data_IF_580174635121
#
_entry.id   IF_580174635121
#
_cell.length_a   1.000
_cell.length_b   1.000
_cell.length_c   1.000
_cell.angle_alpha   90.00
_cell.angle_beta   90.00
_cell.angle_gamma   90.00
#
_symmetry.space_group_name_H-M   'P 1'
#
loop_
_entity.id
_entity.type
_entity.pdbx_description
1 polymer ?
#
# COMPACT_ATOMS: atom_id res chain seq x y z
N UNK A 1 -36.84 -3.49 7.20
CA UNK A 1 -35.38 -3.44 7.99
C UNK A 1 -34.82 -2.30 6.88
N UNK A 2 -33.96 -1.80 8.06
CA UNK A 2 -32.94 -0.58 7.16
C UNK A 2 -31.65 -1.33 6.35
N UNK A 3 -31.50 -1.47 5.11
CA UNK A 3 -30.34 -1.91 4.26
C UNK A 3 -29.31 -1.56 4.55
N UNK A 4 -28.81 -2.77 5.47
CA UNK A 4 -27.46 -2.01 6.10
C UNK A 4 -26.43 -2.05 4.99
N UNK A 5 -25.48 -1.03 4.27
CA UNK A 5 -24.79 -0.78 3.40
C UNK A 5 -23.88 -2.18 3.59
N UNK A 6 -23.78 -2.65 1.83
CA UNK A 6 -22.86 -3.44 2.00
C UNK A 6 -21.56 -3.09 1.76
N UNK A 7 -20.80 -3.95 2.94
CA UNK A 7 -18.99 -3.68 2.77
C UNK A 7 -18.44 -4.62 1.46
N UNK A 8 -18.98 -3.73 0.90
CA UNK A 8 -18.03 -4.29 -0.49
C UNK A 8 -16.51 -4.13 -0.40
N UNK A 9 -15.67 -3.34 -0.03
CA UNK A 9 -14.26 -3.63 0.59
C UNK A 9 -14.03 -5.11 1.40
N UNK A 10 -14.67 -5.20 2.33
CA UNK A 10 -14.28 -6.52 3.14
C UNK A 10 -14.69 -8.04 1.80
N UNK A 11 -16.08 -7.24 1.72
CA UNK A 11 -16.03 -8.66 0.36
C UNK A 11 -14.70 -8.90 -0.61
N UNK A 12 -14.29 -7.99 -1.10
CA UNK A 12 -13.86 -7.90 -1.99
C UNK A 12 -11.99 -8.82 -1.42
N UNK A 13 -11.95 -8.26 -0.62
CA UNK A 13 -10.69 -8.74 0.42
C UNK A 13 -10.98 -10.11 0.50
N UNK A 14 -11.84 -10.69 1.39
CA UNK A 14 -12.32 -12.02 1.41
C UNK A 14 -11.95 -12.77 0.30
N UNK A 15 -12.75 -12.55 -1.12
CA UNK A 15 -12.40 -12.92 -2.14
C UNK A 15 -11.18 -12.94 -2.18
N UNK A 16 -10.24 -12.28 -2.57
CA UNK A 16 -8.60 -12.25 -2.61
C UNK A 16 -8.29 -12.91 -1.58
N UNK A 17 -8.47 -12.96 -0.40
CA UNK A 17 -7.71 -13.92 0.61
C UNK A 17 -7.82 -15.12 0.33
N UNK A 18 -9.11 -15.76 -0.39
CA UNK A 18 -9.26 -16.99 -1.00
C UNK A 18 -8.62 -17.33 -2.18
N UNK A 19 -8.96 -15.89 -3.06
CA UNK A 19 -7.69 -16.56 -4.12
C UNK A 19 -6.31 -17.10 -3.55
N UNK A 20 -5.53 -16.57 -2.68
CA UNK A 20 -4.41 -16.96 -2.32
C UNK A 20 -4.17 -18.00 -1.61
N UNK A 21 -5.15 -18.83 -1.02
CA UNK A 21 -5.32 -19.97 -0.21
C UNK A 21 -4.40 -20.94 -0.96
N UNK A 22 -4.77 -21.30 -2.57
CA UNK A 22 -3.70 -22.37 -3.05
C UNK A 22 -2.38 -22.04 -2.69
N UNK A 23 -1.90 -20.96 -2.34
CA UNK A 23 -0.72 -20.47 -2.65
C UNK A 23 0.11 -20.90 -0.84
N UNK A 24 -1.02 -20.82 -0.47
CA UNK A 24 -0.95 -21.46 1.44
C UNK A 24 -0.67 -22.91 1.60
N UNK A 25 -1.85 -23.75 0.60
CA UNK A 25 -1.96 -24.89 0.41
C UNK A 25 -0.89 -25.77 0.21
N UNK A 26 -0.35 -24.60 -1.10
CA UNK A 26 1.34 -25.25 -1.05
C UNK A 26 2.21 -25.56 -0.43
N UNK A 27 2.41 -24.20 0.24
CA UNK A 27 3.36 -24.33 1.29
C UNK A 27 3.18 -25.06 2.61
N UNK A 28 2.34 -25.44 2.96
CA UNK A 28 1.39 -26.30 4.12
C UNK A 28 2.11 -27.95 3.16
N UNK A 29 1.74 -28.22 2.21
CA UNK A 29 2.18 -29.47 1.39
C UNK A 29 3.51 -29.13 0.89
N UNK A 30 4.41 -28.91 0.97
CA UNK A 30 5.84 -28.36 1.54
C UNK A 30 6.27 -28.94 2.87
N UNK A 31 5.80 -28.20 3.63
CA UNK A 31 5.80 -28.87 4.97
C UNK A 31 5.80 -30.01 5.76
N UNK A 32 4.87 -30.91 4.77
CA UNK A 32 4.57 -32.20 5.10
C UNK A 32 5.68 -33.27 3.92
N UNK A 33 6.03 -32.28 2.82
CA UNK A 33 7.38 -33.12 2.34
C UNK A 33 8.72 -32.85 3.68
N UNK A 34 9.06 -31.71 3.91
CA UNK A 34 10.08 -31.63 5.14
C UNK A 34 9.95 -32.46 6.40
N UNK A 35 8.50 -33.18 6.53
CA UNK A 35 8.49 -34.07 7.67
C UNK A 35 7.65 -33.38 8.76
N UNK A 36 7.03 -32.21 8.46
CA UNK A 36 6.36 -31.25 9.73
C UNK A 36 4.69 -31.83 9.44
N UNK A 37 3.60 -32.61 10.57
CA UNK A 37 2.66 -32.83 9.73
C UNK A 37 1.44 -31.65 9.51
N UNK A 38 1.85 -30.56 10.35
CA UNK A 38 1.20 -29.17 9.93
C UNK A 38 1.75 -27.93 10.02
N UNK A 39 1.60 -26.74 9.91
CA UNK A 39 2.13 -25.81 10.24
C UNK A 39 2.44 -25.29 11.62
N UNK A 40 1.98 -25.72 12.68
CA UNK A 40 1.81 -25.47 14.06
C UNK A 40 3.31 -26.25 14.60
N UNK A 41 3.47 -27.53 14.03
CA UNK A 41 4.63 -28.25 14.37
C UNK A 41 5.89 -27.73 13.80
N UNK A 42 5.63 -27.54 12.68
CA UNK A 42 6.97 -26.86 12.00
C UNK A 42 7.37 -24.90 12.76
N UNK A 43 6.05 -24.31 13.21
CA UNK A 43 6.55 -23.32 14.24
C UNK A 43 6.80 -23.39 15.86
N UNK A 44 6.34 -24.49 15.89
CA UNK A 44 7.22 -24.90 17.41
C UNK A 44 8.29 -25.87 17.64
N UNK A 45 8.73 -26.21 16.26
CA UNK A 45 10.22 -26.61 15.83
C UNK A 45 11.02 -25.99 16.61
N UNK A 46 11.50 -26.60 17.87
CA UNK A 46 12.97 -26.69 18.62
C UNK A 46 14.61 -26.69 18.20
N UNK A 47 14.58 -27.49 16.95
CA UNK A 47 15.73 -27.34 16.32
C UNK A 47 15.74 -26.19 15.16
N UNK A 48 16.71 -25.33 15.58
CA UNK A 48 16.38 -23.95 15.00
C UNK A 48 16.96 -24.25 13.08
N UNK A 49 18.24 -25.04 13.40
CA UNK A 49 18.95 -25.30 12.01
C UNK A 49 17.62 -25.66 10.81
N UNK A 50 16.92 -27.08 11.32
CA UNK A 50 15.86 -27.81 10.87
C UNK A 50 15.00 -27.09 10.28
N UNK A 51 14.73 -26.59 10.96
CA UNK A 51 13.53 -25.07 10.38
C UNK A 51 14.03 -24.18 9.85
N UNK A 52 15.17 -23.24 9.95
CA UNK A 52 16.08 -22.56 9.00
C UNK A 52 15.96 -23.13 7.61
N UNK A 53 16.94 -24.39 7.64
CA UNK A 53 16.52 -25.42 6.33
C UNK A 53 15.71 -25.77 5.75
N UNK A 54 14.63 -25.90 6.13
CA UNK A 54 13.75 -25.92 5.32
C UNK A 54 12.80 -24.21 4.91
N UNK A 55 12.71 -23.48 5.67
CA UNK A 55 12.85 -21.65 5.24
C UNK A 55 13.48 -22.20 3.85
N UNK A 56 14.88 -22.31 3.49
CA UNK A 56 15.96 -21.81 2.50
C UNK A 56 15.44 -23.20 1.79
N UNK A 57 14.99 -23.54 1.75
CA UNK A 57 14.97 -24.67 0.94
C UNK A 57 13.12 -24.29 0.25
N UNK A 58 11.82 -23.90 0.74
CA UNK A 58 10.90 -23.16 0.00
C UNK A 58 11.81 -22.12 -0.42
N UNK A 59 12.15 -20.81 0.12
CA UNK A 59 12.44 -20.07 -1.06
C UNK A 59 13.45 -20.57 -2.12
N UNK A 60 13.99 -21.11 -2.32
CA UNK A 60 14.86 -21.35 -3.51
C UNK A 60 13.93 -22.60 -4.50
N UNK A 61 12.81 -23.69 -3.65
CA UNK A 61 12.03 -24.09 -4.80
C UNK A 61 11.17 -23.12 -5.63
N UNK A 62 10.88 -24.02 -6.62
CA UNK A 62 10.11 -23.12 -7.90
C UNK A 62 8.64 -23.15 -7.36
N UNK A 63 7.65 -22.44 -7.20
CA UNK A 63 6.41 -22.35 -7.31
C UNK A 63 5.42 -22.99 -8.57
N UNK A 64 4.07 -23.61 -8.52
CA UNK A 64 3.65 -24.58 -9.45
C UNK A 64 3.44 -22.71 -10.32
N UNK A 65 3.23 -23.34 -12.06
CA UNK A 65 2.45 -21.94 -12.66
C UNK A 65 1.78 -21.36 -12.48
N UNK A 66 0.71 -22.46 -12.22
CA UNK A 66 -0.99 -21.95 -12.30
C UNK A 66 -0.99 -21.50 -10.61
N UNK A 67 -0.33 -21.37 -10.01
CA UNK A 67 -0.20 -20.95 -8.13
C UNK A 67 0.53 -19.53 -8.05
N UNK A 68 -0.73 -18.72 -7.77
CA UNK A 68 -0.15 -16.94 -7.47
C UNK A 68 -1.06 -16.68 -6.23
N UNK A 69 0.49 -15.99 -5.90
CA UNK A 69 0.12 -14.79 -4.80
C UNK A 69 -0.65 -13.67 -6.01
N UNK A 70 -1.36 -12.71 -4.78
CA UNK A 70 -2.29 -11.80 -5.23
C UNK A 70 -2.10 -10.75 -4.53
N UNK A 71 -2.36 -9.54 -4.98
CA UNK A 71 -2.29 -8.29 -4.28
C UNK A 71 -3.71 -7.50 -3.75
N UNK A 72 -3.59 -6.36 -3.04
CA UNK A 72 -5.09 -6.19 -2.40
C UNK A 72 -6.19 -6.00 -3.32
N UNK A 73 -5.59 -5.68 -5.10
CA UNK A 73 -6.53 -5.37 -6.55
C UNK A 73 -6.97 -6.91 -6.87
N UNK A 74 -6.16 -7.95 -6.31
CA UNK A 74 -6.50 -9.04 -7.56
C UNK A 74 -5.46 -9.35 -8.36
N UNK A 75 -4.27 -8.77 -7.95
CA UNK A 75 -3.12 -8.83 -9.55
C UNK A 75 -2.22 -9.56 -9.21
N UNK A 76 -1.67 -10.73 -9.75
CA UNK A 76 -0.56 -11.48 -9.33
C UNK A 76 0.66 -10.87 -9.14
N UNK A 77 1.78 -11.27 -8.47
CA UNK A 77 2.76 -10.84 -7.88
C UNK A 77 3.79 -11.31 -9.36
N UNK A 78 4.19 -10.98 -10.00
CA UNK A 78 5.38 -11.63 -11.12
C UNK A 78 6.57 -11.73 -10.42
N UNK A 79 7.08 -11.42 -9.80
CA UNK A 79 8.03 -12.49 -8.76
C UNK A 79 7.83 -13.29 -7.84
N UNK A 80 8.16 -14.52 -8.07
CA UNK A 80 7.80 -15.28 -7.29
C UNK A 80 8.84 -15.61 -6.25
N UNK A 81 10.03 -14.51 -6.22
CA UNK A 81 10.52 -14.82 -4.67
C UNK A 81 10.06 -13.64 -3.92
N UNK A 82 9.50 -12.65 -4.37
CA UNK A 82 8.80 -11.54 -3.76
C UNK A 82 7.49 -12.52 -3.40
N UNK A 83 6.58 -12.98 -3.53
CA UNK A 83 5.55 -13.88 -3.27
C UNK A 83 5.79 -14.58 -1.97
N UNK A 84 6.77 -15.71 -1.97
CA UNK A 84 7.06 -16.49 -1.06
C UNK A 84 7.64 -15.74 -0.02
N UNK A 85 8.49 -14.10 -0.21
CA UNK A 85 8.96 -13.48 0.61
C UNK A 85 7.69 -13.15 1.62
N UNK A 86 6.88 -12.54 1.16
CA UNK A 86 5.70 -12.00 1.33
C UNK A 86 4.52 -13.15 2.07
N UNK A 87 4.00 -14.18 1.62
CA UNK A 87 3.58 -15.32 1.90
C UNK A 87 4.43 -15.36 3.30
N UNK A 88 5.49 -15.99 3.67
CA UNK A 88 6.11 -16.50 4.83
C UNK A 88 6.03 -15.11 6.09
N UNK A 89 6.44 -13.98 5.65
CA UNK A 89 6.18 -13.27 6.43
C UNK A 89 4.69 -12.66 7.15
N UNK A 90 3.60 -13.30 6.22
CA UNK A 90 2.16 -12.85 6.46
C UNK A 90 2.01 -14.18 7.46
N UNK A 91 2.53 -15.21 6.71
CA UNK A 91 2.06 -16.73 7.85
C UNK A 91 2.83 -16.26 9.31
N UNK A 92 3.61 -15.96 9.84
CA UNK A 92 4.23 -15.26 10.84
C UNK A 92 4.15 -13.63 11.74
N UNK A 93 2.80 -13.46 10.92
CA UNK A 93 2.21 -12.34 11.09
C UNK A 93 3.12 -11.55 10.96
N UNK A 94 4.04 -11.07 10.48
CA UNK A 94 5.26 -10.07 10.33
C UNK A 94 4.57 -8.55 9.08
N UNK A 95 5.03 -8.12 8.65
CA UNK A 95 4.85 -6.77 7.58
C UNK A 95 6.47 -7.24 6.93
N UNK A 96 6.66 -7.89 5.86
CA UNK A 96 7.42 -8.72 5.13
C UNK A 96 8.61 -6.98 4.69
N UNK A 97 7.65 -5.81 3.68
CA UNK A 97 8.46 -4.85 3.40
C UNK A 97 8.54 -3.75 4.29
N UNK A 98 7.49 -3.12 5.32
CA UNK A 98 7.63 -2.44 6.07
C UNK A 98 8.56 -2.25 7.25
N UNK A 99 9.03 -4.18 7.67
CA UNK A 99 9.37 -3.91 9.23
C UNK A 99 10.75 -5.10 8.79
N UNK A 100 10.46 -6.11 8.27
CA UNK A 100 11.36 -7.08 7.49
C UNK A 100 12.39 -6.82 6.75
N UNK A 101 12.37 -6.39 5.98
CA UNK A 101 13.15 -5.74 4.75
C UNK A 101 14.36 -4.81 5.59
N UNK A 102 14.02 -4.12 6.40
CA UNK A 102 15.13 -3.07 6.97
C UNK A 102 16.15 -4.08 8.25
N UNK A 103 15.36 -4.83 8.27
CA UNK A 103 16.16 -6.02 9.30
C UNK A 103 17.02 -6.78 8.55
N UNK A 104 17.13 -6.68 7.05
CA UNK A 104 17.20 -8.05 6.23
C UNK A 104 18.88 -6.92 6.26
N UNK A 105 18.90 -6.12 5.87
CA UNK A 105 20.50 -4.95 5.76
C UNK A 105 21.16 -5.89 7.39
N UNK A 106 20.91 -5.63 8.04
CA UNK A 106 21.69 -6.31 9.17
C UNK A 106 22.35 -7.61 9.50
N UNK A 107 21.69 -8.58 8.35
CA UNK A 107 22.49 -10.14 8.25
C UNK A 107 23.31 -9.75 6.82
N UNK A 108 24.22 -10.67 6.85
CA UNK A 108 25.35 -11.29 6.55
C UNK A 108 24.93 -12.27 5.11
N UNK A 109 25.53 -12.47 4.16
CA UNK A 109 25.72 -13.65 3.55
C UNK A 109 24.51 -13.65 1.87
N UNK A 110 24.05 -14.99 1.62
CA UNK A 110 23.45 -14.56 0.49
C UNK A 110 22.00 -14.67 0.74
N UNK A 111 21.04 -13.94 -0.52
CA UNK A 111 19.85 -13.37 -0.28
C UNK A 111 18.89 -14.27 0.80
N UNK A 112 18.73 -15.79 0.15
CA UNK A 112 17.94 -16.52 0.51
C UNK A 112 18.21 -16.93 2.04
N UNK A 113 19.82 -17.32 2.76
CA UNK A 113 20.09 -17.34 3.31
C UNK A 113 19.84 -16.52 4.71
N UNK A 114 19.79 -15.02 4.20
CA UNK A 114 19.27 -14.46 5.21
C UNK A 114 17.79 -14.19 5.36
N UNK A 115 17.02 -14.35 4.37
CA UNK A 115 15.92 -14.53 4.72
C UNK A 115 15.51 -15.36 5.30
N UNK A 116 15.84 -16.91 5.24
CA UNK A 116 15.85 -17.57 5.96
C UNK A 116 16.04 -17.73 7.23
N UNK A 117 16.87 -17.50 7.59
CA UNK A 117 17.68 -16.66 8.81
C UNK A 117 16.88 -15.83 9.54
N UNK A 118 16.47 -14.96 9.18
CA UNK A 118 14.87 -13.58 9.68
C UNK A 118 14.28 -14.36 10.33
N UNK A 119 13.74 -15.13 8.87
CA UNK A 119 11.96 -15.69 8.81
C UNK A 119 12.09 -16.98 10.27
N UNK A 120 13.26 -17.73 10.64
CA UNK A 120 13.35 -18.17 11.48
C UNK A 120 13.53 -17.78 12.71
N UNK A 121 13.91 -16.62 12.82
CA UNK A 121 13.96 -15.73 14.15
C UNK A 121 12.90 -15.08 14.26
N UNK A 122 12.02 -14.80 13.61
CA UNK A 122 10.25 -14.31 13.86
C UNK A 122 9.65 -15.64 13.84
N UNK A 123 9.68 -16.57 13.27
CA UNK A 123 8.87 -17.77 14.06
C UNK A 123 9.25 -18.44 14.96
N UNK A 124 9.99 -17.90 15.51
CA UNK A 124 10.77 -18.49 16.71
C UNK A 124 9.69 -17.66 18.10
N UNK A 125 10.16 -16.37 17.71
CA UNK A 125 9.62 -15.43 18.30
C UNK A 125 8.05 -15.55 18.47
N UNK A 126 6.80 -15.83 17.50
CA UNK A 126 5.88 -15.89 17.50
C UNK A 126 5.29 -17.36 17.71
N UNK A 127 6.47 -18.60 18.03
CA UNK A 127 6.17 -19.29 18.55
C UNK A 127 5.75 -19.14 19.92
N UNK A 128 6.56 -18.47 20.89
CA UNK A 128 6.26 -17.96 21.70
C UNK A 128 5.60 -16.99 23.03
N UNK A 129 4.58 -16.46 22.04
CA UNK A 129 3.39 -15.26 22.02
C UNK A 129 2.06 -16.60 21.33
N UNK A 130 2.22 -17.12 20.44
CA UNK A 130 0.98 -18.10 19.76
C UNK A 130 1.48 -19.34 19.80
N UNK A 131 1.40 -19.95 20.89
CA UNK A 131 1.47 -21.43 21.02
C UNK A 131 0.40 -22.52 21.01
N UNK A 132 -0.99 -21.65 20.79
CA UNK A 132 -2.20 -22.58 20.25
C UNK A 132 -2.02 -22.99 18.87
N UNK A 133 -2.10 -24.49 18.54
CA UNK A 133 -2.34 -25.10 17.71
C UNK A 133 -3.28 -24.23 16.68
N UNK A 134 -4.37 -24.12 17.38
CA UNK A 134 -5.77 -23.41 16.82
C UNK A 134 -5.31 -22.25 15.59
N UNK A 135 -4.45 -21.22 15.96
CA UNK A 135 -3.71 -20.33 15.95
C UNK A 135 -3.14 -20.38 14.20
N UNK A 136 -2.86 -21.43 13.66
CA UNK A 136 -2.00 -21.97 12.53
C UNK A 136 -2.60 -22.33 11.81
N UNK A 137 -3.83 -22.42 11.56
CA UNK A 137 -4.38 -23.16 10.34
C UNK A 137 -5.25 -21.52 9.75
N UNK A 138 -5.46 -22.28 8.17
CA UNK A 138 -5.83 -21.25 7.42
C UNK A 138 -6.86 -19.86 8.03
N UNK A 139 -8.04 -20.34 8.87
CA UNK A 139 -9.02 -19.16 9.51
C UNK A 139 -7.97 -18.00 10.01
N UNK A 140 -7.22 -17.66 11.10
CA UNK A 140 -6.20 -17.28 11.32
C UNK A 140 -5.37 -16.09 10.47
N UNK A 141 -4.63 -16.97 9.87
CA UNK A 141 -3.92 -16.96 8.54
C UNK A 141 -4.48 -15.77 7.60
N UNK A 142 -6.32 -16.71 7.40
CA UNK A 142 -6.38 -15.20 6.45
C UNK A 142 -6.71 -14.22 7.11
N UNK A 143 -6.99 -14.02 8.00
CA UNK A 143 -7.02 -12.79 8.98
C UNK A 143 -6.34 -11.66 8.56
N UNK A 144 -5.07 -12.29 9.28
CA UNK A 144 -4.08 -11.50 8.83
C UNK A 144 -3.32 -11.03 6.92
N UNK A 145 -3.61 -12.10 6.13
CA UNK A 145 -3.97 -11.99 4.82
C UNK A 145 -4.55 -10.59 4.65
N UNK A 146 -6.06 -10.88 4.72
CA UNK A 146 -6.75 -9.93 4.76
C UNK A 146 -6.46 -8.50 5.18
N UNK A 147 -6.09 -8.44 5.98
CA UNK A 147 -5.37 -6.92 6.93
C UNK A 147 -4.12 -6.62 5.98
N UNK A 148 -3.22 -7.59 5.54
CA UNK A 148 -1.99 -7.25 4.42
C UNK A 148 -2.56 -6.76 3.14
N UNK A 149 -3.61 -7.16 2.72
CA UNK A 149 -4.31 -7.04 1.17
C UNK A 149 -4.87 -5.76 1.70
N UNK A 150 -5.31 -5.33 2.92
CA UNK A 150 -6.20 -4.06 2.99
C UNK A 150 -4.57 -3.00 2.62
N UNK A 151 -3.93 -3.15 3.65
CA UNK A 151 -2.39 -2.56 3.11
C UNK A 151 -2.51 -2.24 1.50
N UNK A 152 -1.52 -3.45 1.12
CA UNK A 152 -1.71 -3.54 -0.32
C UNK A 152 -2.32 -2.33 -1.35
N UNK A 153 -3.98 -2.64 -1.17
CA UNK A 153 -4.80 -2.00 -1.78
C UNK A 153 -4.88 -0.32 -1.84
N UNK A 154 -4.82 0.12 -0.21
CA UNK A 154 -4.31 1.26 -0.29
C UNK A 154 -3.16 2.04 -1.02
N UNK A 155 -1.88 1.28 -0.71
CA UNK A 155 -0.93 1.78 -1.58
C UNK A 155 -0.97 1.41 -3.40
N UNK A 156 -1.95 0.70 -3.26
CA UNK A 156 -1.96 0.96 -4.98
C UNK A 156 -2.74 1.82 -5.33
N UNK A 157 -3.58 2.36 -4.77
CA UNK A 157 -4.98 3.20 -4.81
C UNK A 157 -4.19 4.72 -4.84
N UNK A 158 -3.43 4.62 -3.74
CA UNK A 158 -2.74 6.08 -4.00
C UNK A 158 -2.05 6.60 -4.56
N UNK A 159 -1.12 5.49 -5.49
CA UNK A 159 -0.47 5.27 -7.17
C UNK A 159 -1.04 5.70 -7.79
N UNK A 160 -2.35 5.18 -8.06
CA UNK A 160 -3.42 5.39 -9.56
C UNK A 160 -3.63 6.42 -9.37
N UNK A 161 -4.61 7.60 -8.17
CA UNK A 161 -4.86 8.64 -8.33
C UNK A 161 -3.44 9.54 -8.72
N UNK A 162 -2.12 9.47 -8.14
CA UNK A 162 -1.26 9.75 -8.61
C UNK A 162 -1.00 9.73 -9.80
N UNK A 163 -0.82 8.52 -10.62
CA UNK A 163 -0.70 8.83 -11.68
C UNK A 163 -1.81 9.39 -12.63
N UNK A 164 -3.18 9.12 -12.33
CA UNK A 164 -4.26 9.54 -13.32
C UNK A 164 -4.10 10.88 -13.03
N UNK A 165 -3.56 11.80 -12.10
CA UNK A 165 -3.69 13.19 -12.26
C UNK A 165 -2.31 14.20 -12.89
N UNK A 166 -1.16 13.10 -12.72
CA UNK A 166 -0.06 13.31 -13.86
C UNK A 166 -0.60 13.42 -15.21
N UNK A 167 -1.60 12.53 -15.99
CA UNK A 167 -2.09 12.11 -16.69
C UNK A 167 -2.99 13.26 -17.22
N UNK A 168 -3.81 13.36 -16.50
CA UNK A 168 -4.70 14.79 -17.00
C UNK A 168 -3.73 16.18 -16.39
N UNK A 169 -2.90 16.37 -15.69
CA UNK A 169 -2.15 17.62 -15.83
C UNK A 169 -1.16 17.73 -17.31
N UNK A 170 -0.68 16.53 -17.58
CA UNK A 170 -0.09 16.28 -19.23
C UNK A 170 -0.96 16.82 -19.97
N UNK A 171 -2.58 16.60 -19.95
CA UNK A 171 -2.88 16.45 -21.27
C UNK A 171 -3.38 17.73 -21.45
N UNK A 172 -4.25 18.68 -20.26
CA UNK A 172 -4.34 19.58 -20.26
C UNK A 172 -3.39 20.80 -20.64
N UNK A 173 -2.10 20.58 -20.11
CA UNK A 173 -0.89 21.54 -20.30
C UNK A 173 -0.87 21.17 -21.99
N UNK A 174 -0.90 19.92 -22.78
CA UNK A 174 -0.33 20.47 -24.05
C UNK A 174 -1.91 20.66 -24.72
N UNK A 175 -2.66 20.31 -24.60
CA UNK A 175 -4.33 20.72 -24.81
C UNK A 175 -4.07 22.46 -24.82
N UNK A 176 -3.99 23.06 -23.98
CA UNK A 176 -3.28 24.94 -23.39
C UNK A 176 -2.53 25.22 -23.97
N UNK A 177 -1.34 24.24 -24.49
CA UNK A 177 -0.15 24.82 -25.06
C UNK A 177 1.02 25.86 -23.75
N UNK A 178 0.56 24.98 -22.99
CA UNK A 178 1.41 25.34 -21.28
C UNK A 178 2.53 24.48 -21.53
N UNK A 179 3.88 25.08 -21.38
CA UNK A 179 5.17 24.83 -21.31
C UNK A 179 6.00 24.50 -19.48
N UNK A 180 5.38 23.31 -19.04
CA UNK A 180 5.45 23.25 -17.76
C UNK A 180 5.79 21.69 -17.65
N UNK A 181 6.96 21.52 -16.41
CA UNK A 181 7.34 19.60 -16.55
C UNK A 181 6.55 19.56 -15.62
N UNK A 182 6.37 18.25 -15.26
CA UNK A 182 5.66 17.71 -14.89
C UNK A 182 6.83 16.31 -13.90
N UNK A 183 7.19 16.20 -12.80
CA UNK A 183 8.18 14.97 -12.34
C UNK A 183 7.62 14.05 -12.38
N UNK A 184 8.54 12.65 -12.79
CA UNK A 184 7.89 11.65 -12.80
C UNK A 184 8.01 10.82 -11.43
N UNK A 185 8.63 11.27 -10.19
CA UNK A 185 8.98 10.96 -8.73
C UNK A 185 8.08 11.65 -7.78
N UNK A 186 7.58 11.07 -6.82
CA UNK A 186 7.64 11.97 -5.64
C UNK A 186 8.52 12.73 -5.20
N UNK A 187 8.56 13.74 -4.34
CA UNK A 187 9.18 14.70 -3.65
C UNK A 187 8.94 14.71 -2.97
N UNK A 188 10.60 14.27 -1.81
CA UNK A 188 10.41 14.29 -0.38
C UNK A 188 11.32 15.83 0.32
N UNK A 189 10.58 16.73 1.24
CA UNK A 189 11.02 18.05 1.59
C UNK A 189 10.41 18.11 2.89
N UNK A 190 11.18 18.10 3.63
CA UNK A 190 11.54 18.27 5.28
C UNK A 190 10.72 17.21 5.97
N UNK A 191 10.59 15.99 5.68
CA UNK A 191 10.14 15.39 6.11
C UNK A 191 8.79 14.22 5.47
N UNK A 192 8.35 15.56 5.03
CA UNK A 192 7.09 15.11 3.89
C UNK A 192 6.91 14.75 2.62
N UNK A 193 6.41 14.28 2.05
CA UNK A 193 6.25 13.97 0.49
C UNK A 193 5.39 13.89 -0.34
N UNK A 194 5.46 14.94 -1.35
CA UNK A 194 4.24 14.96 -2.63
C UNK A 194 4.90 14.53 -3.61
N UNK A 195 3.15 13.92 -4.01
CA UNK A 195 3.40 13.11 -4.96
C UNK A 195 3.16 13.44 -6.06
N UNK A 196 3.35 14.63 -6.55
CA UNK A 196 3.27 15.43 -7.77
C UNK A 196 4.04 16.52 -7.68
N UNK A 197 5.13 17.41 -8.75
CA UNK A 197 5.47 17.79 -8.98
C UNK A 197 5.10 18.97 -9.96
N UNK A 198 5.11 20.07 -10.07
CA UNK A 198 5.04 21.02 -11.47
C UNK A 198 6.38 21.91 -11.45
N UNK A 199 7.07 22.11 -12.41
CA UNK A 199 8.05 22.97 -12.68
C UNK A 199 7.78 24.31 -14.10
N UNK A 200 7.94 25.25 -13.30
CA UNK A 200 8.26 26.28 -14.07
C UNK A 200 8.89 27.12 -14.41
N UNK A 201 9.09 28.18 -14.96
CA UNK A 201 10.61 29.22 -14.53
C UNK A 201 10.34 30.37 -13.60
N UNK A 202 9.26 30.29 -13.38
CA UNK A 202 8.83 31.24 -11.89
C UNK A 202 8.71 30.95 -10.80
N UNK A 203 8.46 29.13 -10.69
CA UNK A 203 8.53 28.59 -9.77
C UNK A 203 8.02 26.99 -9.43
N UNK A 204 7.74 27.05 -8.50
CA UNK A 204 7.33 25.19 -8.28
C UNK A 204 6.19 25.19 -7.67
N UNK A 205 5.28 23.98 -8.49
CA UNK A 205 3.59 23.67 -7.52
C UNK A 205 3.84 22.56 -6.90
N UNK A 206 3.77 21.92 -5.61
CA UNK A 206 3.98 21.00 -4.61
C UNK A 206 2.70 20.77 -4.82
N UNK A 207 1.99 19.15 -5.05
CA UNK A 207 0.41 18.65 -5.23
C UNK A 207 0.70 17.44 -4.09
N UNK A 208 0.06 17.46 -3.41
CA UNK A 208 -0.32 16.16 -2.58
C UNK A 208 -1.59 15.25 -2.85
N UNK A 209 -1.88 14.18 -3.17
CA UNK A 209 -3.04 13.58 -3.53
C UNK A 209 -2.77 12.71 -2.44
N UNK A 210 -4.06 12.65 -1.68
CA UNK A 210 -4.62 12.06 -0.51
C UNK A 210 -6.48 11.90 -0.93
N UNK A 211 -6.44 10.05 -0.34
CA UNK A 211 -7.57 9.57 -0.97
C UNK A 211 -8.23 8.66 0.47
N UNK A 212 -9.72 8.53 0.48
CA UNK A 212 -9.93 8.09 1.42
C UNK A 212 -11.48 7.56 1.19
N UNK A 213 -11.81 6.69 1.48
CA UNK A 213 -13.17 6.00 1.33
C UNK A 213 -14.22 6.60 2.23
N UNK A 214 -13.97 6.24 3.70
CA UNK A 214 -15.42 6.60 4.30
C UNK A 214 -14.29 7.21 5.44
N UNK A 215 -15.48 8.61 6.32
CA UNK A 215 -15.02 9.33 7.48
C UNK A 215 -15.69 9.18 8.65
N UNK A 216 -14.92 8.80 9.28
CA UNK A 216 -15.65 8.80 11.03
C UNK A 216 -14.09 8.00 12.26
N UNK A 217 -14.21 8.76 13.20
CA UNK A 217 -13.33 8.42 14.55
C UNK A 217 -12.25 9.28 14.48
N UNK A 218 -11.41 9.08 15.29
CA UNK A 218 -9.92 10.15 15.52
C UNK A 218 -9.25 9.56 13.82
N UNK A 219 -9.23 8.90 13.55
CA UNK A 219 -8.51 8.82 11.74
C UNK A 219 -9.18 10.30 10.96
N UNK A 220 -10.03 10.22 11.23
CA UNK A 220 -10.31 11.35 10.05
C UNK A 220 -9.26 13.03 10.61
N UNK A 221 -9.31 13.41 11.50
CA UNK A 221 -8.29 14.29 12.33
C UNK A 221 -6.69 14.25 11.78
N UNK A 222 -6.27 13.16 12.04
CA UNK A 222 -5.25 12.53 11.28
C UNK A 222 -4.95 12.70 9.64
N UNK A 223 -6.09 12.58 8.90
CA UNK A 223 -6.05 12.75 7.68
C UNK A 223 -6.20 14.32 7.55
N UNK A 224 -7.06 14.90 8.29
CA UNK A 224 -6.86 16.78 8.52
C UNK A 224 -5.52 17.22 8.86
N UNK A 225 -5.16 16.86 9.57
CA UNK A 225 -3.92 17.13 10.18
C UNK A 225 -2.35 17.04 8.83
N UNK A 226 -2.66 16.06 8.32
CA UNK A 226 -1.44 15.25 7.73
C UNK A 226 -1.67 16.23 5.77
N UNK A 227 -2.67 16.69 5.90
CA UNK A 227 -3.14 17.71 4.63
C UNK A 227 -2.05 18.71 5.09
N UNK A 228 -2.94 19.51 6.50
CA UNK A 228 -2.20 20.84 6.88
C UNK A 228 -0.80 21.24 6.86
N UNK A 229 -0.50 20.11 7.29
CA UNK A 229 1.08 19.60 7.51
C UNK A 229 2.10 19.71 6.22
N UNK A 230 1.67 19.25 5.41
CA UNK A 230 1.60 19.12 3.73
C UNK A 230 1.52 20.56 3.23
N UNK A 231 0.79 21.39 3.16
CA UNK A 231 0.09 22.62 2.91
C UNK A 231 1.51 23.48 3.62
N UNK A 232 1.22 23.39 4.80
CA UNK A 232 2.23 24.18 5.68
C UNK A 232 3.79 24.43 5.11
N UNK A 233 4.57 23.03 5.46
CA UNK A 233 5.66 22.46 4.17
C UNK A 233 6.46 22.76 3.50
N UNK A 234 5.30 22.94 3.02
CA UNK A 234 5.34 23.06 1.23
C UNK A 234 5.82 24.87 1.13
N UNK A 235 4.75 25.57 2.08
CA UNK A 235 4.54 26.50 1.69
C UNK A 235 5.76 27.45 2.35
N UNK A 236 6.03 27.26 3.62
CA UNK A 236 7.68 27.60 4.55
C UNK A 236 8.90 27.57 3.43
N UNK A 237 8.93 26.01 2.87
CA UNK A 237 10.15 26.13 1.87
C UNK A 237 9.97 26.94 0.37
N UNK A 238 8.90 27.72 0.42
CA UNK A 238 8.79 28.44 -1.02
C UNK A 238 8.04 28.13 -1.95
N UNK A 239 6.93 26.52 -1.38
CA UNK A 239 6.64 26.54 -2.61
C UNK A 239 4.95 26.57 -2.57
N UNK A 240 4.45 26.55 -3.96
CA UNK A 240 3.24 26.53 -4.19
C UNK A 240 2.51 25.15 -3.94
N UNK A 241 1.66 25.34 -2.90
CA UNK A 241 1.17 24.16 -3.02
C UNK A 241 -0.51 23.69 -3.29
N UNK A 242 -0.99 22.48 -3.98
CA UNK A 242 -2.68 22.71 -4.34
C UNK A 242 -2.77 21.43 -4.20
N UNK A 243 -3.29 20.93 -2.77
CA UNK A 243 -3.78 19.57 -2.13
C UNK A 243 -4.86 19.32 -3.31
N UNK A 244 -4.88 17.89 -3.75
CA UNK A 244 -5.66 16.94 -4.28
C UNK A 244 -6.05 16.37 -2.98
N UNK A 245 -7.77 16.21 -2.77
CA UNK A 245 -8.36 15.52 -2.09
C UNK A 245 -9.47 14.77 -2.25
N UNK A 246 -9.97 13.44 -2.26
CA UNK A 246 -10.59 12.67 -2.48
C UNK A 246 -11.28 11.59 -1.82
N UNK A 247 -12.64 12.48 -1.12
CA UNK A 247 -13.00 11.38 0.21
C UNK A 247 -14.38 11.55 0.14
N UNK A 248 -14.97 10.87 -0.11
CA UNK A 248 -16.55 10.77 0.72
C UNK A 248 -17.06 11.45 1.66
N UNK A 249 -18.15 12.22 1.93
CA UNK A 249 -18.25 12.33 3.57
C UNK A 249 -17.10 13.07 4.36
N UNK A 250 -16.27 13.74 3.84
CA UNK A 250 -15.45 14.65 4.28
C UNK A 250 -15.87 15.78 4.89
N UNK A 251 -16.01 16.53 6.47
CA UNK A 251 -16.92 17.24 7.42
C UNK A 251 -15.42 18.63 7.25
N UNK A 252 -14.64 18.81 7.33
CA UNK A 252 -13.21 19.41 7.24
C UNK A 252 -13.75 21.03 6.35
N UNK A 253 -13.59 21.86 7.35
CA UNK A 253 -13.55 23.43 6.50
C UNK A 253 -12.60 23.36 5.57
N UNK A 254 -12.97 23.44 4.41
CA UNK A 254 -11.31 23.84 3.28
C UNK A 254 -10.67 24.33 3.17
N UNK A 255 -11.94 26.30 4.25
CA UNK A 255 -10.84 27.32 4.43
C UNK A 255 -9.75 27.40 5.48
N UNK A 256 -9.70 26.59 6.68
CA UNK A 256 -9.36 26.39 8.06
C UNK A 256 -7.79 25.41 7.45
N UNK A 257 -7.91 25.14 6.08
CA UNK A 257 -6.32 23.86 5.58
C UNK A 257 -5.66 25.59 5.33
N UNK A 258 -5.91 26.82 5.04
CA UNK A 258 -5.08 27.97 4.94
C UNK A 258 -4.27 27.81 3.52
N UNK A 259 -4.62 27.17 2.88
CA UNK A 259 -4.56 27.08 1.46
C UNK A 259 -4.91 27.81 0.06
N UNK A 260 -4.69 28.75 -0.69
CA UNK A 260 -5.47 29.39 -1.96
C UNK A 260 -5.91 28.48 -2.22
N UNK A 261 -5.51 27.15 -3.11
CA UNK A 261 -6.38 26.54 -4.11
C UNK A 261 -6.26 25.05 -3.37
N UNK A 262 -7.15 24.63 -3.52
CA UNK A 262 -7.80 23.23 -2.90
C UNK A 262 -8.26 22.62 -3.73
N UNK A 263 -8.15 21.57 -4.63
CA UNK A 263 -9.13 20.74 -5.19
C UNK A 263 -10.06 19.68 -3.97
N UNK A 264 -11.29 19.53 -3.89
CA UNK A 264 -11.84 18.71 -3.15
C UNK A 264 -13.07 18.07 -3.85
N UNK A 265 -12.85 16.72 -3.97
CA UNK A 265 -13.72 15.80 -4.58
C UNK A 265 -14.60 14.94 -3.60
N UNK A 266 -15.83 15.34 -3.36
CA UNK A 266 -16.81 14.58 -2.41
C UNK A 266 -17.19 13.17 -2.94
N UNK A 267 -16.34 12.06 -3.25
CA UNK A 267 -16.74 11.27 -3.81
C UNK A 267 -16.15 9.92 -2.98
N UNK A 268 -16.50 8.41 -3.37
CA UNK A 268 -15.56 7.52 -3.08
C UNK A 268 -14.57 7.49 -3.75
N UNK A 269 -12.96 7.34 -3.88
CA UNK A 269 -12.17 7.18 -4.40
C UNK A 269 -12.06 5.52 -5.30
N UNK A 270 -12.99 4.73 -4.67
CA UNK A 270 -13.08 3.49 -5.84
C UNK A 270 -13.99 3.78 -6.68
N UNK A 271 -14.73 5.13 -6.90
CA UNK A 271 -15.83 5.54 -7.95
C UNK A 271 -14.93 6.28 -9.29
N UNK A 272 -13.71 5.49 -9.87
CA UNK A 272 -12.87 6.34 -10.64
C UNK A 272 -13.46 6.77 -11.66
N UNK A 273 -14.26 6.25 -12.34
CA UNK A 273 -15.30 6.43 -13.69
C UNK A 273 -15.96 8.39 -13.52
N UNK A 274 -16.21 8.05 -11.95
CA UNK A 274 -17.16 9.25 -10.85
C UNK A 274 -15.98 10.57 -11.11
N UNK A 275 -14.66 9.65 -10.30
CA UNK A 275 -14.43 10.68 -9.57
C UNK A 275 -13.23 11.75 -10.76
N UNK A 276 -12.96 10.93 -11.75
CA UNK A 276 -11.49 11.08 -12.50
C UNK A 276 -12.74 12.27 -13.74
N UNK A 277 -13.66 12.23 -14.19
CA UNK A 277 -14.20 13.20 -15.03
C UNK A 277 -14.22 14.92 -14.24
N UNK A 278 -14.42 14.82 -12.72
CA UNK A 278 -14.29 15.96 -11.52
C UNK A 278 -13.19 16.33 -11.62
N UNK A 279 -12.27 15.33 -11.53
CA UNK A 279 -10.81 16.16 -11.52
C UNK A 279 -10.23 16.82 -12.56
N UNK A 280 -10.15 16.22 -13.90
CA UNK A 280 -10.62 16.91 -14.71
C UNK A 280 -11.04 18.56 -14.94
N UNK A 281 -12.44 18.74 -14.65
CA UNK A 281 -12.84 19.39 -14.58
C UNK A 281 -12.19 20.70 -13.41
N UNK A 282 -11.66 20.18 -12.59
CA UNK A 282 -11.09 21.33 -11.01
C UNK A 282 -9.52 21.49 -11.44
N UNK A 283 -9.10 20.49 -12.53
CA UNK A 283 -7.46 20.99 -12.80
C UNK A 283 -7.41 21.98 -13.99
N UNK A 284 -8.65 22.06 -14.89
CA UNK A 284 -8.94 23.25 -16.23
C UNK A 284 -9.43 24.26 -15.53
N UNK A 285 -9.96 24.35 -13.78
CA UNK A 285 -10.20 25.68 -13.51
C UNK A 285 -9.04 26.66 -13.13
N UNK A 286 -7.79 25.67 -12.40
CA UNK A 286 -6.54 26.06 -12.23
C UNK A 286 -5.71 26.56 -13.17
N UNK A 287 -5.80 26.47 -14.64
CA UNK A 287 -5.03 26.73 -15.20
C UNK A 287 -4.52 28.16 -15.23
N UNK A 288 -4.91 29.41 -15.26
CA UNK A 288 -3.84 30.59 -14.50
C UNK A 288 -3.30 30.54 -13.50
N UNK A 289 -3.82 29.80 -12.25
CA UNK A 289 -2.83 29.36 -11.41
C UNK A 289 -1.22 28.74 -11.75
N UNK A 290 -1.83 27.31 -13.18
CA UNK A 290 -0.28 26.67 -13.26
C UNK A 290 0.23 27.81 -14.52
N UNK A 291 -0.31 29.07 -15.03
CA UNK A 291 0.43 29.48 -15.81
C UNK A 291 0.74 31.44 -14.96
N UNK A 292 0.62 30.91 -14.06
CA UNK A 292 1.67 31.87 -12.95
C UNK A 292 2.86 31.70 -12.58
N UNK A 293 3.38 30.17 -12.88
CA UNK A 293 4.39 29.82 -12.51
C UNK A 293 5.74 29.82 -14.10
N UNK A 294 4.90 29.63 -15.18
CA UNK A 294 5.58 29.96 -16.65
C UNK A 294 6.29 31.17 -16.38
#
# INVERSE_FOLDING_TARGET
>A
MNNIPENIRLKELVIVANLNKPFFDDFISFLQMEGYADLYEFVIEQDASKAKMAIKKYLERKIPKDIKLYDGIARPYADENKAKWLLLGWIFRDAPEQRLKGLLNNLSGQQNERKAELLNQVRQYVATILDERERWNWIPISEVIIDRLEGSRRSIKGNLFEEIVRRNLKDIFEKHKIQLSIDKTQIKLSGETYDIKVSGTRGDILIPVKTRETMGGGHALLFTRDIHKAITVANQDGYQCIPIIIAESWTCDLIALGCQEVIYINKNPNQINEVEPLLVQKLENLIEVFCSII
#
